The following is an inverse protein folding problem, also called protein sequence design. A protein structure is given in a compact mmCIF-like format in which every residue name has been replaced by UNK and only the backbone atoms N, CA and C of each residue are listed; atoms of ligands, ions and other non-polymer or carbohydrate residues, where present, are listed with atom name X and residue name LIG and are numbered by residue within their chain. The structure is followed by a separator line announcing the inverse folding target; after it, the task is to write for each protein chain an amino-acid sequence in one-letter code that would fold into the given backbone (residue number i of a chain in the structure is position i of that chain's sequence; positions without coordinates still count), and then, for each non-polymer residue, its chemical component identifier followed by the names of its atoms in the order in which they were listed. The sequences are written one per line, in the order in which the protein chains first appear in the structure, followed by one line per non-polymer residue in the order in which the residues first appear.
data_IF_095663881970
#
_entry.id   IF_095663881970
#
_cell.length_a   1.000
_cell.length_b   1.000
_cell.length_c   1.000
_cell.angle_alpha   90.00
_cell.angle_beta   90.00
_cell.angle_gamma   90.00
#
_symmetry.space_group_name_H-M   'P 1'
#
loop_
_entity.id
_entity.type
_entity.pdbx_description
1 polymer ?
#
# COMPACT_ATOMS: atom_id res chain seq x y z
N UNK A 1 18.21 -13.08 -10.31
CA UNK A 1 17.25 -13.84 -9.01
C UNK A 1 15.90 -14.39 -9.05
N UNK A 2 15.55 -15.18 -8.83
CA UNK A 2 14.11 -15.87 -9.19
C UNK A 2 13.17 -15.64 -8.35
N UNK A 3 12.27 -15.45 -9.01
CA UNK A 3 11.10 -14.81 -8.57
C UNK A 3 10.16 -15.98 -7.95
N UNK A 4 10.05 -16.12 -6.21
CA UNK A 4 9.06 -16.99 -5.60
C UNK A 4 7.49 -16.54 -5.79
N UNK A 5 7.20 -17.46 -6.73
CA UNK A 5 5.92 -17.32 -7.35
C UNK A 5 4.77 -17.26 -6.05
N UNK A 6 4.79 -18.48 -4.43
CA UNK A 6 4.24 -18.35 -3.53
C UNK A 6 4.61 -17.14 -2.83
N UNK A 7 5.46 -16.56 -2.57
CA UNK A 7 5.51 -15.32 -1.73
C UNK A 7 5.01 -14.00 -2.37
N UNK A 8 4.97 -14.16 -3.58
CA UNK A 8 4.08 -13.04 -4.52
C UNK A 8 2.68 -13.37 -4.35
N UNK A 9 2.43 -14.48 -4.52
CA UNK A 9 1.00 -14.55 -4.54
C UNK A 9 0.19 -14.22 -2.78
N UNK A 10 0.93 -14.72 -1.77
CA UNK A 10 0.71 -14.65 -0.24
C UNK A 10 1.12 -12.64 -0.27
N UNK A 11 1.89 -11.93 -0.53
CA UNK A 11 2.02 -10.56 -0.63
C UNK A 11 0.85 -9.92 -1.47
N UNK A 12 0.40 -10.22 -2.75
CA UNK A 12 -1.18 -9.38 -3.27
C UNK A 12 -2.13 -10.12 -2.55
N UNK A 13 -2.18 -11.39 -1.96
CA UNK A 13 -3.32 -11.17 -1.01
C UNK A 13 -3.49 -10.83 0.02
N UNK A 14 -2.68 -10.38 0.93
CA UNK A 14 -2.69 -9.76 1.69
C UNK A 14 -2.43 -8.05 1.94
N UNK A 15 -1.78 -7.57 0.76
CA UNK A 15 -2.71 -6.57 0.10
C UNK A 15 -3.82 -6.13 -0.29
N UNK A 16 -4.69 -7.24 -0.93
CA UNK A 16 -6.27 -6.89 -1.25
C UNK A 16 -7.24 -7.17 0.08
N UNK A 17 -6.29 -7.98 0.84
CA UNK A 17 -7.00 -8.12 2.45
C UNK A 17 -7.16 -6.69 3.20
N UNK A 18 -5.77 -6.15 2.78
CA UNK A 18 -6.00 -5.21 3.85
C UNK A 18 -6.69 -3.83 3.23
N UNK A 19 -6.55 -4.06 2.12
CA UNK A 19 -7.27 -2.63 1.57
C UNK A 19 -8.91 -2.96 1.79
N UNK A 20 -9.20 -3.95 1.79
CA UNK A 20 -10.57 -4.05 1.87
C UNK A 20 -10.75 -4.02 3.13
N UNK A 21 -10.40 -4.43 4.62
CA UNK A 21 -10.13 -3.67 5.41
C UNK A 21 -10.26 -2.23 5.51
N UNK A 22 -9.30 -1.78 5.40
CA UNK A 22 -9.27 0.04 5.19
C UNK A 22 -10.49 0.60 5.00
N UNK A 23 -10.77 0.16 3.63
CA UNK A 23 -12.68 0.45 3.41
C UNK A 23 -13.14 0.23 4.35
N UNK A 24 -13.63 -1.05 5.03
CA UNK A 24 -14.64 -1.32 6.20
C UNK A 24 -14.46 -0.34 7.08
N UNK A 25 -12.53 0.06 7.35
CA UNK A 25 -12.53 0.42 8.46
C UNK A 25 -13.03 2.35 8.32
N UNK A 26 -12.61 3.02 7.23
CA UNK A 26 -13.39 3.80 6.65
C UNK A 26 -14.98 4.58 6.87
N UNK A 27 -15.68 2.97 6.73
CA UNK A 27 -17.02 2.44 6.91
C UNK A 27 -17.32 2.62 7.79
N UNK A 28 -16.76 2.09 8.68
CA UNK A 28 -17.09 2.12 10.57
C UNK A 28 -17.02 4.00 11.21
N UNK A 29 -15.69 4.55 10.64
CA UNK A 29 -15.60 5.72 11.17
C UNK A 29 -16.51 6.65 10.68
N UNK A 30 -17.16 6.41 9.63
CA UNK A 30 -18.31 7.47 8.73
C UNK A 30 -19.06 7.61 9.73
N UNK A 31 -19.67 5.97 10.61
CA UNK A 31 -20.88 5.64 10.71
C UNK A 31 -20.99 6.63 13.06
N UNK A 32 -19.41 6.34 13.41
CA UNK A 32 -18.98 6.29 14.50
C UNK A 32 -19.12 8.30 14.16
N UNK A 33 -18.28 8.85 13.89
CA UNK A 33 -18.46 10.33 13.30
C UNK A 33 -20.05 10.89 13.75
N UNK A 34 -20.68 10.21 12.94
CA UNK A 34 -22.22 10.90 13.09
C UNK A 34 -22.74 11.11 14.82
N UNK A 35 -22.48 10.12 15.24
CA UNK A 35 -22.70 9.85 16.76
C UNK A 35 -22.14 11.40 17.44
N UNK A 36 -20.79 11.25 16.85
CA UNK A 36 -20.22 12.45 17.54
C UNK A 36 -20.33 14.11 16.94
N UNK A 37 -21.00 14.08 15.70
CA UNK A 37 -21.43 15.23 15.26
C UNK A 37 -19.95 15.68 14.47
N UNK A 38 -19.13 14.90 13.94
CA UNK A 38 -17.86 15.47 13.17
C UNK A 38 -17.82 14.72 11.72
N UNK A 39 -17.02 15.44 11.20
CA UNK A 39 -16.92 14.55 10.04
C UNK A 39 -15.56 14.32 8.74
N UNK A 40 -15.56 14.05 8.24
CA UNK A 40 -14.62 14.19 7.03
C UNK A 40 -13.04 13.20 6.99
N UNK A 41 -12.93 12.89 8.74
CA UNK A 41 -11.47 11.85 8.40
C UNK A 41 -12.33 10.58 7.98
N UNK A 42 -13.07 10.20 8.06
CA UNK A 42 -13.76 8.96 7.13
C UNK A 42 -13.19 8.31 6.13
N UNK A 43 -12.93 9.24 5.23
CA UNK A 43 -12.39 9.78 3.60
C UNK A 43 -10.24 8.65 3.87
N UNK A 44 -10.03 9.63 5.01
CA UNK A 44 -8.43 9.25 4.63
C UNK A 44 -8.06 7.36 4.77
N UNK A 45 -9.24 6.86 5.62
CA UNK A 45 -8.65 5.45 5.18
C UNK A 45 -9.09 4.45 3.95
N UNK A 46 -10.19 5.13 3.30
CA UNK A 46 -10.31 4.80 1.78
C UNK A 46 -9.30 5.31 1.10
N UNK A 47 -8.55 6.31 1.23
CA UNK A 47 -7.79 6.93 0.42
C UNK A 47 -6.62 6.50 0.57
N UNK A 48 -6.02 5.65 2.18
CA UNK A 48 -5.18 4.61 1.77
C UNK A 48 -5.37 3.67 1.64
N UNK A 49 -6.67 2.80 1.66
CA UNK A 49 -6.87 1.45 -0.05
C UNK A 49 -6.62 2.01 -1.25
N UNK A 50 -6.46 3.18 -1.11
CA UNK A 50 -6.24 3.47 -2.78
C UNK A 50 -5.09 4.18 -2.85
N UNK A 51 -4.06 3.95 -2.01
CA UNK A 51 -2.52 4.06 -2.41
C UNK A 51 -2.41 2.43 -2.33
N UNK A 52 -2.49 1.62 -1.30
CA UNK A 52 -2.13 0.18 -1.18
C UNK A 52 -2.60 -0.09 -2.90
N UNK A 53 -3.72 0.01 -3.64
CA UNK A 53 -3.59 -0.46 -5.41
C UNK A 53 -3.05 -0.18 -5.73
N UNK A 54 -2.61 1.29 -5.76
CA UNK A 54 -1.65 1.97 -6.66
C UNK A 54 0.23 0.90 -6.20
N UNK A 55 0.54 0.97 -4.71
CA UNK A 55 1.74 0.58 -4.29
C UNK A 55 1.52 -1.01 -5.00
N UNK A 56 0.26 -1.70 -5.29
CA UNK A 56 0.07 -3.37 -5.51
C UNK A 56 0.69 -3.20 -7.42
N UNK A 57 -0.16 -2.28 -7.70
CA UNK A 57 0.51 -2.03 -9.42
C UNK A 57 1.52 -1.95 -9.46
N UNK A 58 2.27 -1.51 -8.76
CA UNK A 58 3.50 -0.73 -8.93
C UNK A 58 4.70 -1.93 -8.71
N UNK A 59 4.14 -3.00 -7.76
CA UNK A 59 4.93 -3.71 -7.44
C UNK A 59 4.46 -4.91 -8.37
N UNK A 60 3.63 -5.27 -8.96
CA UNK A 60 3.19 -6.23 -10.18
C UNK A 60 3.83 -5.87 -10.82
N UNK A 61 4.29 -4.22 -11.51
CA UNK A 61 4.83 -3.72 -12.96
C UNK A 61 6.23 -4.06 -12.66
N UNK A 62 7.16 -4.22 -11.16
CA UNK A 62 8.41 -4.38 -11.31
C UNK A 62 8.58 -5.85 -11.14
N UNK A 63 7.82 -6.67 -10.78
CA UNK A 63 8.09 -8.22 -10.75
C UNK A 63 7.62 -9.14 -11.89
N UNK A 64 6.88 -8.57 -13.17
CA UNK A 64 6.79 -8.78 -14.50
C UNK A 64 7.82 -8.04 -15.12
N UNK A 65 8.52 -7.07 -14.73
CA UNK A 65 9.21 -6.83 -15.99
C UNK A 65 10.64 -6.30 -15.41
N UNK A 66 10.76 -6.22 -14.70
CA UNK A 66 12.57 -6.13 -13.57
C UNK A 66 13.15 -7.21 -13.41
N UNK A 67 12.18 -7.80 -12.46
CA UNK A 67 12.50 -9.42 -12.23
C UNK A 67 13.02 -10.69 -13.34
N UNK A 68 12.17 -10.78 -14.18
CA UNK A 68 12.92 -11.42 -15.06
C UNK A 68 14.00 -11.67 -16.32
N UNK A 69 13.76 -10.18 -15.87
CA UNK A 69 15.37 -9.65 -16.94
C UNK A 69 16.53 -9.80 -15.89
N UNK A 70 16.24 -9.23 -14.91
CA UNK A 70 17.63 -9.13 -13.93
C UNK A 70 18.05 -10.45 -13.69
N UNK A 71 16.97 -12.06 -14.18
CA UNK A 71 17.06 -13.46 -14.01
C UNK A 71 18.18 -13.42 -15.41
N UNK A 72 18.08 -12.89 -16.31
CA UNK A 72 18.84 -13.38 -17.82
C UNK A 72 19.47 -12.27 -18.10
N UNK A 73 19.91 -11.15 -17.60
CA UNK A 73 20.60 -10.26 -17.47
C UNK A 73 22.30 -10.26 -18.17
N UNK A 74 22.89 -9.97 -18.73
CA UNK A 74 24.56 -10.05 -19.32
C UNK A 74 24.92 -8.53 -18.50
N UNK A 75 26.37 -8.39 -18.26
CA UNK A 75 27.24 -7.68 -17.66
C UNK A 75 26.86 -6.29 -18.12
N UNK A 76 26.19 -5.94 -19.22
CA UNK A 76 26.21 -4.32 -19.68
C UNK A 76 24.60 -3.82 -18.73
N UNK A 77 23.87 -4.72 -19.00
CA UNK A 77 22.23 -4.48 -19.02
C UNK A 77 21.72 -4.64 -17.13
N UNK A 78 22.85 -5.31 -16.40
CA UNK A 78 22.69 -5.56 -15.16
C UNK A 78 22.46 -4.55 -14.43
N UNK A 79 23.29 -3.82 -14.48
CA UNK A 79 23.59 -2.49 -13.21
C UNK A 79 21.87 -1.44 -13.65
N UNK A 80 21.74 -1.29 -14.89
CA UNK A 80 20.43 -0.44 -15.23
C UNK A 80 19.24 -0.87 -14.72
N UNK A 81 19.47 -1.86 -14.54
CA UNK A 81 18.07 -3.05 -14.36
C UNK A 81 17.60 -3.19 -13.14
N UNK A 82 19.04 -3.24 -11.99
CA UNK A 82 18.98 -2.84 -10.71
C UNK A 82 18.94 -1.42 -10.48
N UNK A 83 19.08 -0.54 -11.01
CA UNK A 83 18.89 0.64 -10.47
C UNK A 83 17.21 1.30 -10.65
N UNK A 84 17.13 0.50 -11.91
CA UNK A 84 15.58 0.69 -11.55
C UNK A 84 14.44 -0.11 -10.60
N UNK A 85 14.87 -1.37 -10.56
CA UNK A 85 14.26 -2.24 -9.72
C UNK A 85 14.20 -1.70 -8.22
N UNK A 86 15.08 -0.99 -7.84
CA UNK A 86 15.78 -0.18 -6.50
C UNK A 86 14.86 1.34 -6.52
N UNK A 87 14.51 1.60 -7.62
CA UNK A 87 13.95 3.30 -7.34
C UNK A 87 12.44 2.52 -7.50
N UNK A 88 12.03 1.60 -8.21
CA UNK A 88 10.47 1.15 -7.56
C UNK A 88 10.31 0.85 -5.98
N UNK A 89 10.86 0.07 -5.63
CA UNK A 89 11.03 -0.42 -4.29
C UNK A 89 11.11 0.54 -3.61
N UNK A 90 12.04 1.82 -3.80
CA UNK A 90 11.87 3.02 -3.13
C UNK A 90 10.16 3.46 -3.15
N UNK A 91 9.89 3.57 -4.43
CA UNK A 91 8.37 4.05 -4.28
C UNK A 91 7.26 3.29 -3.92
N UNK A 92 7.43 2.33 -3.44
CA UNK A 92 6.55 1.51 -3.48
C UNK A 92 6.78 1.09 -1.38
N UNK A 93 7.87 1.44 -0.94
CA UNK A 93 7.86 1.48 0.45
C UNK A 93 7.63 2.67 0.96
N UNK A 94 7.34 4.02 0.31
CA UNK A 94 6.29 5.49 0.46
C UNK A 94 5.38 5.01 -0.10
N UNK A 95 4.44 4.54 -0.90
CA UNK A 95 3.12 4.35 -0.58
C UNK A 95 2.55 4.16 0.48
N UNK A 96 3.51 2.46 0.88
CA UNK A 96 3.38 1.88 1.94
C UNK A 96 3.30 2.25 3.45
N UNK A 97 4.12 3.15 3.28
CA UNK A 97 3.86 4.12 4.33
C UNK A 97 3.36 5.37 4.45
N UNK A 98 2.75 6.13 3.59
CA UNK A 98 2.23 6.67 3.14
C UNK A 98 0.49 6.08 3.91
N UNK A 99 0.56 4.95 3.07
CA UNK A 99 -0.90 4.87 3.55
C UNK A 99 -1.28 3.83 5.01
N UNK A 100 0.14 3.36 5.41
CA UNK A 100 0.14 3.14 7.33
C UNK A 100 -0.77 4.40 7.99
N UNK A 101 0.56 5.81 7.73
CA UNK A 101 0.18 6.87 8.41
C UNK A 101 -1.34 7.31 8.12
N UNK A 102 -1.61 7.63 6.76
CA UNK A 102 -3.41 7.92 6.50
C UNK A 102 -4.59 7.15 7.65
N UNK A 103 -3.82 5.47 7.62
CA UNK A 103 -4.99 4.81 8.56
C UNK A 103 -4.79 4.91 9.76
N UNK A 104 -3.53 5.18 10.29
CA UNK A 104 -2.77 4.93 11.97
C UNK A 104 -3.69 6.47 12.20
N UNK A 105 -3.01 7.85 11.09
CA UNK A 105 -3.61 9.19 11.99
C UNK A 105 -5.66 9.27 12.15
N UNK A 106 -6.13 8.56 11.56
CA UNK A 106 -7.67 8.36 11.33
C UNK A 106 -7.71 7.83 12.76
N UNK A 107 -7.41 6.85 13.32
CA UNK A 107 -7.47 6.09 14.54
C UNK A 107 -7.46 7.16 15.96
N UNK A 108 -6.01 7.86 15.71
CA UNK A 108 -5.82 9.00 16.43
C UNK A 108 -6.64 9.85 16.55
N UNK A 109 -6.84 10.49 15.49
CA UNK A 109 -8.10 11.82 15.58
C UNK A 109 -8.87 11.21 15.77
N UNK A 110 -9.85 10.04 15.65
CA UNK A 110 -11.28 10.23 16.03
C UNK A 110 -11.26 9.51 17.46
N UNK A 111 -9.95 8.71 18.40
CA UNK A 111 -9.75 8.88 19.96
C UNK A 111 -10.04 10.26 20.04
N UNK A 112 -9.23 10.90 19.67
CA UNK A 112 -9.03 12.37 20.13
C UNK A 112 -10.20 13.56 20.65
N UNK A 113 -11.25 13.48 19.14
CA UNK A 113 -12.32 13.72 19.35
C UNK A 113 -13.51 13.28 20.03
N UNK A 114 -13.44 11.71 20.37
CA UNK A 114 -14.59 11.30 20.71
C UNK A 114 -14.13 10.98 22.67
N UNK A 115 -12.54 12.21 22.89
CA UNK A 115 -12.09 11.65 24.75
C UNK A 115 -12.49 13.15 25.11
N UNK A 116 -13.02 14.18 24.31
CA UNK A 116 -12.89 15.73 24.15
C UNK A 116 -14.78 16.39 24.56
#
# INVERSE_FOLDING_TARGET
MKVHIPSEFIFTIAILILACSLVIYGLIVRRLLRLIKRGGIWILPILSAAVLLIELIIHSYRMIFYFPRLGTAGRFDFFPLIVGSFSLGRLEAIFFFMAGILAVGVGFLYYHWSTR
#
